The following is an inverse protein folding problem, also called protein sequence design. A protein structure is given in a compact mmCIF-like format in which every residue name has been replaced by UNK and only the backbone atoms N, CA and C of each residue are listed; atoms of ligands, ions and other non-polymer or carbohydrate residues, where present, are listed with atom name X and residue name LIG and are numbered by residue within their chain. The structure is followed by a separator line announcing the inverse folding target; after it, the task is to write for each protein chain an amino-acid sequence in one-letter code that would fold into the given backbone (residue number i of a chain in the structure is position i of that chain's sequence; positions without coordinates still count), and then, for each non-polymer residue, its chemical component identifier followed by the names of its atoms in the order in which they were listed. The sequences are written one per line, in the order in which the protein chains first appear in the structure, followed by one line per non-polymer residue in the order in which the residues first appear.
data_IF_720225901384
#
_entry.id   IF_720225901384
#
_cell.length_a   1.000
_cell.length_b   1.000
_cell.length_c   1.000
_cell.angle_alpha   90.00
_cell.angle_beta   90.00
_cell.angle_gamma   90.00
#
_symmetry.space_group_name_H-M   'P 1'
#
loop_
_entity.id
_entity.type
_entity.pdbx_description
1 polymer ?
#
# COMPACT_ATOMS: atom_id res chain seq x y z
N UNK A 1 18.18 35.34 -10.33
CA UNK A 1 19.16 34.37 -10.29
C UNK A 1 18.24 33.40 -10.05
N UNK A 2 17.59 32.95 -11.30
CA UNK A 2 16.65 31.63 -11.23
C UNK A 2 17.72 30.57 -10.99
N UNK A 3 18.21 29.99 -10.11
CA UNK A 3 19.23 28.89 -9.74
C UNK A 3 17.99 27.98 -10.53
N UNK A 4 18.69 26.92 -11.35
CA UNK A 4 18.04 26.54 -12.08
C UNK A 4 18.59 24.57 -11.04
N UNK A 5 18.01 25.01 -9.46
CA UNK A 5 18.07 23.85 -8.21
C UNK A 5 17.21 22.67 -9.46
N UNK A 6 18.45 21.18 -9.33
CA UNK A 6 17.74 20.30 -9.70
C UNK A 6 17.85 19.13 -8.36
N UNK A 7 16.42 17.94 -8.40
CA UNK A 7 16.56 17.90 -7.14
C UNK A 7 16.11 15.90 -7.86
N UNK A 8 16.65 15.00 -7.59
CA UNK A 8 16.47 13.55 -7.19
C UNK A 8 15.34 13.48 -6.46
N UNK A 9 14.63 12.48 -6.25
CA UNK A 9 13.43 11.41 -5.31
C UNK A 9 13.40 10.67 -5.69
N UNK A 10 14.08 9.52 -4.50
CA UNK A 10 13.41 7.94 -4.28
C UNK A 10 12.43 7.74 -3.48
N UNK A 11 11.37 7.05 -3.70
CA UNK A 11 10.07 6.48 -2.77
C UNK A 11 10.78 4.63 -2.76
N UNK A 12 10.50 4.40 -0.91
CA UNK A 12 10.58 3.27 -0.69
C UNK A 12 9.55 2.90 -0.11
N UNK A 13 8.79 1.56 0.31
CA UNK A 13 7.99 1.15 0.92
C UNK A 13 6.84 1.08 0.32
N UNK A 14 5.84 1.65 0.67
CA UNK A 14 4.23 1.41 0.09
C UNK A 14 3.65 2.33 -0.38
N UNK A 15 2.64 2.40 -0.66
CA UNK A 15 1.71 3.07 -1.59
C UNK A 15 1.80 4.34 -0.74
N UNK A 16 1.37 4.23 0.16
CA UNK A 16 1.08 5.74 1.26
C UNK A 16 2.78 6.23 0.84
N UNK A 17 3.59 5.72 1.40
CA UNK A 17 4.78 6.66 0.92
C UNK A 17 5.11 6.99 -0.61
N UNK A 18 4.81 6.39 -1.10
CA UNK A 18 4.40 6.87 -3.10
C UNK A 18 3.50 8.56 -3.31
N UNK A 19 2.47 8.06 -2.50
CA UNK A 19 1.29 9.71 -2.22
C UNK A 19 2.43 10.59 -1.75
N UNK A 20 2.99 10.52 -0.86
CA UNK A 20 3.62 11.57 0.08
C UNK A 20 5.04 12.01 -0.95
N UNK A 21 5.14 11.04 -1.83
CA UNK A 21 6.46 11.39 -2.63
C UNK A 21 5.67 12.14 -3.53
N UNK A 22 4.73 12.16 -3.96
CA UNK A 22 4.55 12.62 -5.31
C UNK A 22 4.14 13.90 -4.58
N UNK A 23 3.61 14.18 -3.67
CA UNK A 23 3.47 15.86 -2.82
C UNK A 23 4.37 16.57 -2.12
N UNK A 24 5.26 15.56 -2.40
CA UNK A 24 6.95 16.09 -2.31
C UNK A 24 7.07 16.70 -3.57
N UNK A 25 7.24 16.22 -4.64
CA UNK A 25 7.47 16.29 -5.92
C UNK A 25 6.62 17.28 -6.33
N UNK A 26 5.47 17.63 -6.28
CA UNK A 26 4.54 19.13 -6.89
C UNK A 26 5.39 19.81 -5.69
N UNK A 27 5.19 19.85 -4.60
CA UNK A 27 5.96 21.23 -3.90
C UNK A 27 7.22 21.74 -4.09
N UNK A 28 8.65 20.64 -4.32
CA UNK A 28 9.58 21.12 -5.20
C UNK A 28 9.80 21.77 -6.42
N UNK A 29 8.79 21.16 -6.99
CA UNK A 29 8.58 21.64 -8.35
C UNK A 29 7.87 23.31 -8.39
N UNK A 30 6.95 23.23 -7.61
CA UNK A 30 6.59 24.81 -7.14
C UNK A 30 7.41 25.77 -6.44
N UNK A 31 8.36 25.60 -5.72
CA UNK A 31 9.33 26.30 -5.25
C UNK A 31 10.41 26.36 -6.28
N UNK A 32 10.03 26.11 -7.51
CA UNK A 32 10.97 26.00 -8.85
C UNK A 32 12.31 25.13 -8.72
N UNK A 33 11.93 24.23 -8.30
CA UNK A 33 13.64 23.25 -8.60
C UNK A 33 12.74 22.28 -10.30
N UNK A 34 13.58 21.44 -10.48
CA UNK A 34 13.73 20.78 -11.35
C UNK A 34 13.80 19.05 -10.99
N UNK A 35 13.10 18.08 -11.69
CA UNK A 35 13.42 16.99 -10.98
C UNK A 35 14.28 16.16 -12.07
N UNK A 36 15.39 15.26 -12.00
CA UNK A 36 16.16 14.93 -12.75
C UNK A 36 16.60 13.30 -11.99
N UNK A 37 16.57 12.61 -13.44
CA UNK A 37 16.78 10.72 -12.64
C UNK A 37 18.49 10.75 -12.59
N UNK A 38 19.16 11.38 -12.94
CA UNK A 38 20.80 12.15 -13.18
C UNK A 38 20.88 12.96 -11.72
N UNK A 39 21.86 11.76 -10.77
CA UNK A 39 22.40 11.69 -9.77
C UNK A 39 23.68 12.88 -9.51
N UNK A 40 24.22 12.51 -11.14
CA UNK A 40 25.71 13.68 -10.93
C UNK A 40 24.66 15.20 -11.04
N UNK A 41 23.71 15.64 -11.71
CA UNK A 41 22.86 16.82 -11.93
C UNK A 41 22.06 17.25 -10.34
N UNK A 42 22.24 16.35 -9.84
CA UNK A 42 21.00 17.00 -8.69
C UNK A 42 21.88 17.39 -7.12
N UNK A 43 21.11 18.55 -7.31
CA UNK A 43 21.23 19.36 -5.61
C UNK A 43 20.81 19.16 -4.46
N UNK A 44 19.97 18.71 -4.65
CA UNK A 44 18.86 17.37 -3.53
C UNK A 44 18.97 16.25 -3.99
N UNK A 45 19.11 15.54 -3.07
CA UNK A 45 18.41 14.07 -3.25
C UNK A 45 17.50 13.62 -1.89
N UNK A 46 16.05 13.68 -2.14
CA UNK A 46 15.35 13.09 -0.95
C UNK A 46 15.47 11.85 -1.01
N UNK A 47 14.90 10.57 0.33
CA UNK A 47 14.81 9.85 0.11
C UNK A 47 13.52 9.34 1.13
N UNK A 48 12.23 9.16 0.26
CA UNK A 48 11.52 8.74 1.35
C UNK A 48 11.42 6.85 1.68
N UNK A 49 11.70 7.05 2.90
CA UNK A 49 12.33 5.66 3.73
C UNK A 49 11.30 4.85 4.00
N UNK A 50 11.07 3.88 4.43
CA UNK A 50 10.47 3.02 4.70
C UNK A 50 10.91 2.40 6.51
N UNK A 51 10.01 2.21 7.54
CA UNK A 51 10.68 1.75 8.51
C UNK A 51 9.68 0.44 9.10
N UNK A 52 8.68 0.07 8.32
CA UNK A 52 7.57 -0.91 8.79
C UNK A 52 8.34 -2.16 9.31
N UNK A 53 9.12 -2.97 9.08
CA UNK A 53 9.52 -3.91 9.09
C UNK A 53 11.36 -3.53 9.04
N UNK A 54 12.10 -4.83 9.60
CA UNK A 54 13.78 -4.78 9.98
C UNK A 54 14.19 -4.85 8.17
N UNK A 55 13.71 -5.75 7.29
CA UNK A 55 13.48 -5.66 5.94
C UNK A 55 13.99 -4.39 5.32
N UNK A 56 12.72 -3.61 5.39
CA UNK A 56 12.42 -2.68 4.63
C UNK A 56 13.71 -1.29 5.17
N UNK A 57 14.39 -1.13 6.51
CA UNK A 57 14.48 -0.65 7.21
C UNK A 57 16.24 -0.73 6.50
N UNK A 58 16.80 -1.93 5.99
CA UNK A 58 17.83 -2.52 5.85
C UNK A 58 18.09 -1.73 4.23
N UNK A 59 16.78 -2.02 3.21
CA UNK A 59 17.08 -1.55 2.17
C UNK A 59 16.86 0.13 2.16
N UNK A 60 16.59 0.75 3.11
CA UNK A 60 16.66 2.07 3.12
C UNK A 60 17.49 2.49 3.61
N UNK A 61 18.61 2.03 4.90
CA UNK A 61 20.12 2.30 4.68
C UNK A 61 20.87 2.00 3.38
N UNK A 62 20.86 0.92 2.89
CA UNK A 62 21.38 0.61 1.59
C UNK A 62 21.10 1.49 0.48
N UNK A 63 20.57 2.12 0.11
CA UNK A 63 19.97 3.08 -0.77
C UNK A 63 20.48 4.22 -0.44
N UNK A 64 20.50 4.81 0.71
CA UNK A 64 21.02 5.92 1.10
C UNK A 64 22.20 5.92 0.78
N UNK A 65 22.97 4.82 1.52
CA UNK A 65 24.84 4.35 1.06
C UNK A 65 25.20 4.28 -0.59
N UNK A 66 24.20 3.84 -1.00
CA UNK A 66 24.63 3.65 -2.59
C UNK A 66 23.94 5.67 -3.21
N UNK A 67 23.35 6.18 -2.97
CA UNK A 67 22.91 7.22 -3.79
C UNK A 67 24.30 8.32 -3.53
N UNK A 68 24.58 8.27 -1.65
CA UNK A 68 26.07 8.62 -1.34
C UNK A 68 27.16 8.55 -2.19
N UNK A 69 27.43 7.24 -2.62
CA UNK A 69 28.28 6.47 -3.36
C UNK A 69 28.43 7.58 -4.78
N UNK A 70 26.96 7.82 -5.19
CA UNK A 70 26.69 8.00 -6.76
C UNK A 70 26.61 9.78 -7.07
N UNK A 71 26.15 10.76 -6.27
CA UNK A 71 25.98 11.48 -5.85
C UNK A 71 27.13 12.54 -6.24
N UNK A 72 26.72 13.92 -6.63
CA UNK A 72 28.09 15.02 -6.63
C UNK A 72 28.22 15.08 -5.13
N UNK A 73 29.55 15.39 -5.22
CA UNK A 73 29.87 16.05 -3.85
C UNK A 73 29.37 17.21 -3.03
N UNK A 74 28.69 18.23 -4.04
CA UNK A 74 27.68 19.41 -3.73
C UNK A 74 26.03 18.61 -3.28
N UNK A 75 26.11 17.45 -3.56
CA UNK A 75 24.42 17.17 -3.37
C UNK A 75 24.26 17.15 -2.21
N UNK A 76 23.18 17.18 -1.80
CA UNK A 76 22.41 17.04 -0.28
C UNK A 76 21.86 16.09 -0.08
N UNK A 77 21.56 14.74 0.38
CA UNK A 77 20.96 13.57 0.77
C UNK A 77 19.99 14.52 1.81
N UNK A 78 18.61 14.51 2.22
CA UNK A 78 17.42 14.53 2.87
C UNK A 78 16.58 13.20 3.07
N UNK A 79 16.75 12.51 4.19
CA UNK A 79 15.70 11.72 4.35
C UNK A 79 14.53 11.93 4.95
N UNK A 80 12.97 11.38 4.39
CA UNK A 80 11.74 11.40 5.20
C UNK A 80 11.26 10.08 5.38
N UNK A 81 9.93 10.11 5.48
CA UNK A 81 9.22 9.07 5.89
C UNK A 81 9.16 8.67 7.21
N UNK A 82 8.63 7.18 7.14
CA UNK A 82 9.03 6.54 8.19
C UNK A 82 10.16 6.43 8.92
N UNK A 83 11.11 5.73 8.40
CA UNK A 83 12.59 5.86 9.62
C UNK A 83 12.69 6.91 10.04
N UNK A 84 12.79 8.04 8.81
CA UNK A 84 13.14 9.33 9.57
C UNK A 84 12.11 9.86 11.00
N UNK A 85 11.08 9.64 10.61
CA UNK A 85 10.11 10.09 11.65
C UNK A 85 10.64 9.25 13.03
N UNK A 86 10.88 7.59 13.12
CA UNK A 86 10.69 7.08 14.18
C UNK A 86 12.49 6.77 14.79
N UNK A 87 13.53 7.28 13.55
CA UNK A 87 14.96 6.82 14.40
C UNK A 87 15.26 8.05 14.03
N UNK A 88 15.07 8.96 13.85
CA UNK A 88 16.11 10.28 12.98
C UNK A 88 17.13 10.69 13.54
N UNK A 89 17.22 10.20 15.51
CA UNK A 89 18.32 10.93 15.97
C UNK A 89 19.63 9.73 15.53
N UNK A 90 18.99 8.61 15.89
CA UNK A 90 20.04 7.49 15.56
C UNK A 90 20.46 7.87 14.13
N UNK A 91 19.92 7.91 13.14
CA UNK A 91 20.35 8.20 12.21
C UNK A 91 21.23 9.27 11.65
N UNK A 92 20.90 10.35 12.67
CA UNK A 92 21.67 11.68 11.80
C UNK A 92 23.24 11.65 13.09
N UNK A 93 23.37 10.43 13.87
CA UNK A 93 24.30 9.67 14.25
C UNK A 93 25.28 8.89 13.69
N UNK A 94 24.38 7.88 12.95
CA UNK A 94 24.97 6.69 12.23
C UNK A 94 25.40 7.04 11.14
N UNK A 95 24.81 7.59 10.04
CA UNK A 95 24.67 7.72 9.01
C UNK A 95 25.60 9.81 8.85
N UNK A 96 26.77 9.82 8.86
CA UNK A 96 27.18 11.14 8.41
C UNK A 96 26.91 11.75 7.14
N UNK A 97 26.67 10.84 6.02
CA UNK A 97 26.19 11.16 4.75
C UNK A 97 24.90 12.06 4.68
N UNK A 98 24.07 11.77 5.41
CA UNK A 98 22.61 12.59 5.65
C UNK A 98 22.99 13.47 6.00
N UNK A 99 22.24 14.76 5.27
CA UNK A 99 22.68 16.46 5.32
C UNK A 99 21.58 16.67 6.30
N UNK A 100 20.20 16.13 6.51
CA UNK A 100 19.45 16.59 6.65
C UNK A 100 18.16 15.11 6.97
N UNK A 101 17.18 14.81 8.27
CA UNK A 101 16.43 14.02 8.33
C UNK A 101 15.28 15.25 9.00
N UNK A 102 14.38 15.11 7.92
CA UNK A 102 12.70 15.19 7.68
C UNK A 102 11.65 14.19 8.27
N UNK A 103 11.20 14.81 9.21
CA UNK A 103 10.02 13.52 10.01
C UNK A 103 8.80 14.23 9.55
N UNK A 104 7.81 13.91 9.35
CA UNK A 104 6.17 13.81 9.43
C UNK A 104 6.34 15.61 9.84
N UNK A 105 5.76 16.62 9.16
CA UNK A 105 5.54 18.14 9.24
C UNK A 105 7.05 18.87 9.50
N UNK A 106 8.21 18.05 8.69
CA UNK A 106 9.04 19.09 8.68
C UNK A 106 9.08 19.18 7.46
N UNK A 107 9.85 20.53 7.02
CA UNK A 107 10.13 20.79 5.31
C UNK A 107 11.37 20.29 5.09
N UNK A 108 11.40 19.24 3.80
CA UNK A 108 12.92 18.69 3.12
C UNK A 108 13.10 19.71 2.81
N UNK A 109 12.81 20.73 2.14
CA UNK A 109 13.58 22.13 1.69
C UNK A 109 14.43 22.87 2.68
N UNK A 110 16.09 22.82 1.92
CA UNK A 110 16.90 23.40 3.22
C UNK A 110 16.72 25.08 2.76
N UNK A 111 16.03 25.76 1.81
CA UNK A 111 16.80 26.86 1.66
C UNK A 111 15.54 27.75 2.04
N UNK A 112 14.38 27.83 2.85
CA UNK A 112 13.25 28.14 3.57
C UNK A 112 13.47 28.22 4.89
N UNK A 113 13.87 29.39 5.51
CA UNK A 113 13.38 29.45 6.90
C UNK A 113 11.60 28.45 7.27
N UNK A 114 11.51 27.92 7.30
CA UNK A 114 10.46 27.48 8.03
C UNK A 114 9.49 28.61 8.79
N UNK A 115 8.51 29.48 8.37
CA UNK A 115 7.74 30.50 8.85
C UNK A 115 6.40 29.72 7.84
N UNK A 116 6.06 29.58 7.66
CA UNK A 116 4.88 28.43 6.62
C UNK A 116 4.02 27.30 8.37
N UNK A 117 2.85 27.85 8.45
CA UNK A 117 2.35 26.89 9.12
C UNK A 117 2.73 25.28 9.13
N UNK A 118 2.32 24.66 9.85
CA UNK A 118 2.64 23.11 10.11
C UNK A 118 2.67 22.64 9.02
N UNK A 119 4.11 22.23 8.32
CA UNK A 119 3.90 21.45 6.83
C UNK A 119 3.08 20.23 6.89
N UNK A 120 1.87 20.12 6.37
CA UNK A 120 0.63 19.13 6.06
C UNK A 120 0.71 18.59 4.79
N UNK A 121 1.81 17.42 5.13
CA UNK A 121 2.62 16.45 3.89
C UNK A 121 0.42 15.93 3.49
N UNK A 122 0.00 15.71 4.06
CA UNK A 122 -1.06 14.97 3.94
C UNK A 122 -2.04 15.62 3.25
N UNK A 123 -2.32 16.99 2.85
CA UNK A 123 -2.82 17.73 2.78
C UNK A 123 -2.22 18.88 1.53
N UNK A 124 -1.05 18.41 0.99
CA UNK A 124 -0.75 19.08 -0.17
C UNK A 124 -0.90 18.76 -1.56
N UNK A 125 -1.00 19.74 -2.69
CA UNK A 125 -0.76 19.39 -3.92
C UNK A 125 -0.03 18.47 -4.44
N UNK A 126 -0.18 18.07 -5.77
CA UNK A 126 1.03 17.28 -6.31
C UNK A 126 0.17 17.20 -7.67
N UNK A 127 0.82 17.32 -8.62
CA UNK A 127 0.70 16.88 -10.03
C UNK A 127 -0.78 15.97 -10.75
N UNK A 128 -0.86 16.13 -11.59
CA UNK A 128 -1.38 15.03 -12.39
C UNK A 128 -0.42 13.74 -12.64
N UNK A 129 -1.54 12.71 -12.65
CA UNK A 129 -0.88 11.30 -13.01
C UNK A 129 0.01 11.13 -14.07
N UNK A 130 1.17 10.70 -14.06
CA UNK A 130 1.90 9.87 -15.08
C UNK A 130 1.39 8.87 -15.84
N UNK A 131 0.78 7.99 -14.82
CA UNK A 131 0.09 7.07 -15.01
C UNK A 131 -1.56 7.04 -15.40
N UNK A 132 -2.17 5.88 -15.80
CA UNK A 132 -3.64 6.00 -15.69
C UNK A 132 -4.69 5.66 -14.44
N UNK A 133 -3.80 5.65 -13.25
CA UNK A 133 -4.39 5.34 -12.21
C UNK A 133 -3.42 5.70 -11.01
N UNK A 134 -3.92 6.35 -10.02
CA UNK A 134 -3.23 6.97 -8.80
C UNK A 134 -4.03 6.76 -7.77
N UNK A 135 -2.45 5.78 -6.62
CA UNK A 135 -2.66 5.99 -5.24
C UNK A 135 -3.54 7.46 -4.51
N UNK A 136 -4.44 7.03 -3.48
CA UNK A 136 -5.11 8.52 -2.88
C UNK A 136 -4.88 8.08 -1.38
N UNK A 137 -4.04 8.75 -0.65
CA UNK A 137 -4.32 8.33 0.67
C UNK A 137 -5.29 9.61 1.30
N UNK A 138 -6.18 9.18 1.76
CA UNK A 138 -7.41 9.53 2.13
C UNK A 138 -7.48 10.07 4.15
N UNK A 139 -6.48 9.00 4.43
CA UNK A 139 -6.57 9.31 6.15
C UNK A 139 -4.94 9.30 6.54
N UNK A 140 -4.45 9.54 7.70
CA UNK A 140 -3.41 9.05 8.28
C UNK A 140 -3.36 8.72 9.43
N UNK A 141 -2.48 8.05 9.96
CA UNK A 141 -2.63 7.47 11.63
C UNK A 141 -3.30 6.12 11.76
N UNK A 142 -3.53 5.79 12.89
CA UNK A 142 -4.68 3.89 13.03
C UNK A 142 -4.87 4.22 14.39
N UNK A 143 -5.81 4.03 14.99
CA UNK A 143 -6.35 4.00 16.29
C UNK A 143 -6.29 2.42 17.46
N UNK A 144 -5.53 1.52 16.15
CA UNK A 144 -5.70 0.02 16.14
C UNK A 144 -4.76 -0.41 17.30
N UNK A 145 -5.14 -0.80 18.01
CA UNK A 145 -4.10 -1.44 19.13
C UNK A 145 -3.49 -2.84 18.53
N UNK A 146 -3.20 -3.15 17.19
CA UNK A 146 -2.46 -4.42 17.05
C UNK A 146 -1.52 -4.71 17.82
N UNK A 147 -1.09 -5.96 18.45
CA UNK A 147 0.12 -6.17 18.72
C UNK A 147 1.34 -6.51 18.35
N UNK A 148 1.66 -6.66 17.40
CA UNK A 148 2.84 -6.10 16.65
C UNK A 148 2.62 -4.86 15.19
N UNK A 149 2.19 -3.89 15.40
CA UNK A 149 1.98 -3.31 14.88
C UNK A 149 2.45 -1.72 15.32
N UNK A 150 3.66 -1.16 15.22
CA UNK A 150 4.00 -0.04 15.78
C UNK A 150 3.79 1.59 15.17
N UNK A 151 3.17 1.92 14.09
CA UNK A 151 2.11 2.73 13.54
C UNK A 151 1.23 3.61 14.52
N UNK A 152 0.96 2.96 15.27
CA UNK A 152 -0.14 4.45 16.05
C UNK A 152 1.12 5.20 17.23
N UNK A 153 2.57 4.87 17.19
CA UNK A 153 3.08 5.50 18.23
C UNK A 153 3.72 6.57 17.42
N UNK A 154 4.14 6.26 16.17
CA UNK A 154 4.76 7.28 15.11
C UNK A 154 4.24 8.57 14.10
N UNK A 155 2.85 7.92 13.63
CA UNK A 155 2.25 8.47 12.48
C UNK A 155 0.98 9.01 13.02
N UNK A 156 1.00 8.52 15.02
CA UNK A 156 -0.26 9.26 15.75
C UNK A 156 -1.67 8.16 15.38
N UNK A 157 -2.63 8.93 16.04
CA UNK A 157 -4.13 8.25 16.21
C UNK A 157 -4.75 8.70 14.54
N UNK A 158 -5.67 8.55 14.14
CA UNK A 158 -6.50 8.49 12.91
C UNK A 158 -7.13 9.66 12.66
N UNK A 159 -6.49 10.26 11.55
CA UNK A 159 -6.44 11.81 10.89
C UNK A 159 -7.42 11.44 9.53
N UNK A 160 -8.34 11.54 9.23
CA UNK A 160 -9.06 11.53 7.85
C UNK A 160 -9.18 13.05 7.40
N UNK A 161 -9.03 12.90 6.08
CA UNK A 161 -8.96 14.83 5.30
C UNK A 161 -10.25 14.40 4.89
N UNK A 162 -10.49 15.84 4.63
CA UNK A 162 -12.04 16.56 4.04
C UNK A 162 -12.20 15.77 2.79
N UNK A 163 -14.18 15.56 2.65
CA UNK A 163 -14.22 15.15 1.07
C UNK A 163 -13.77 15.98 0.13
N UNK A 164 -14.34 17.47 0.60
CA UNK A 164 -13.96 18.33 -0.77
C UNK A 164 -12.11 18.54 -0.83
N UNK A 165 -11.65 18.63 -0.16
CA UNK A 165 -9.85 18.52 -0.81
C UNK A 165 -9.89 17.39 -1.14
N UNK A 166 -10.20 16.18 -0.74
CA UNK A 166 -9.76 14.70 -1.84
C UNK A 166 -10.48 15.02 -2.84
N UNK A 167 -11.82 15.26 -3.07
CA UNK A 167 -12.31 15.09 -4.66
C UNK A 167 -11.58 16.47 -5.43
N UNK A 168 -11.00 17.74 -4.81
CA UNK A 168 -10.38 18.10 -5.49
C UNK A 168 -8.94 18.06 -5.93
N UNK A 169 -8.68 16.76 -5.39
CA UNK A 169 -7.63 16.34 -6.00
C UNK A 169 -7.51 15.03 -6.96
N UNK A 170 -9.01 14.09 -6.60
CA UNK A 170 -8.93 13.04 -7.87
C UNK A 170 -9.26 13.62 -8.94
N UNK A 171 -9.84 14.99 -8.93
CA UNK A 171 -9.83 15.94 -10.39
C UNK A 171 -9.08 16.51 -10.95
N UNK A 172 -7.53 16.66 -9.83
CA UNK A 172 -6.46 16.83 -10.48
C UNK A 172 -5.83 15.97 -11.36
N UNK A 173 -5.76 14.68 -10.63
CA UNK A 173 -5.24 13.38 -11.18
C UNK A 173 -5.61 12.93 -12.40
N UNK A 174 -6.40 13.35 -13.46
CA UNK A 174 -6.45 13.03 -14.18
C UNK A 174 -6.36 11.87 -14.53
N UNK A 175 -7.06 10.34 -13.81
CA UNK A 175 -6.66 8.84 -14.14
C UNK A 175 -7.92 8.76 -14.19
N UNK A 176 -7.82 6.66 -14.52
CA UNK A 176 -9.13 6.74 -14.65
C UNK A 176 -9.48 5.19 -13.22
N UNK A 177 -8.29 4.99 -12.83
CA UNK A 177 -8.48 4.48 -11.56
C UNK A 177 -8.09 5.06 -10.49
N UNK A 178 -8.53 5.12 -9.49
CA UNK A 178 -7.92 5.63 -7.97
C UNK A 178 -7.94 4.79 -7.05
N UNK A 179 -6.86 4.35 -6.20
CA UNK A 179 -6.87 3.19 -5.05
C UNK A 179 -6.65 4.46 -3.87
N UNK A 180 -8.03 4.29 -3.58
CA UNK A 180 -7.50 4.33 -1.78
C UNK A 180 -6.93 4.00 -0.98
N UNK A 181 -5.85 4.56 -0.59
CA UNK A 181 -4.83 3.97 0.31
C UNK A 181 -5.50 5.24 1.88
N UNK A 182 -5.14 4.08 3.29
CA UNK A 182 -4.39 4.60 4.20
C UNK A 182 -4.66 3.41 5.16
N UNK A 183 -4.04 3.56 6.60
CA UNK A 183 -3.77 2.61 7.86
C UNK A 183 -4.69 1.78 7.83
N UNK A 184 -5.57 2.45 8.21
CA UNK A 184 -7.37 1.80 8.60
C UNK A 184 -8.15 2.65 6.96
N UNK A 185 -8.35 1.89 6.30
CA UNK A 185 -9.30 2.40 5.55
C UNK A 185 -10.85 2.78 5.78
N UNK A 186 -11.33 1.73 6.21
CA UNK A 186 -12.56 1.47 6.74
C UNK A 186 -13.15 2.11 8.23
N UNK A 187 -11.82 2.87 8.36
CA UNK A 187 -12.37 3.77 10.24
C UNK A 187 -12.37 4.98 9.00
N UNK A 188 -12.75 5.47 7.76
CA UNK A 188 -12.17 6.85 7.43
C UNK A 188 -13.77 7.67 8.21
N UNK A 189 -13.39 8.76 8.25
CA UNK A 189 -14.52 9.91 9.10
C UNK A 189 -14.90 9.69 10.32
N UNK A 190 -14.42 8.48 11.13
CA UNK A 190 -15.00 8.34 12.57
C UNK A 190 -14.11 9.10 13.47
N UNK A 191 -12.72 9.66 13.15
CA UNK A 191 -12.21 11.06 13.83
C UNK A 191 -12.88 12.24 13.55
N UNK A 192 -13.98 12.26 12.41
CA UNK A 192 -14.46 13.66 12.14
C UNK A 192 -15.87 13.61 13.23
N UNK A 193 -15.37 14.50 14.09
CA UNK A 193 -17.26 14.66 15.09
C UNK A 193 -18.28 15.44 14.50
N UNK A 194 -18.33 15.22 13.14
CA UNK A 194 -19.33 15.95 12.50
C UNK A 194 -19.53 15.31 11.08
N UNK A 195 -20.97 14.79 10.44
CA UNK A 195 -20.85 13.81 9.53
C UNK A 195 -21.56 12.66 9.38
N UNK A 196 -21.90 11.62 8.44
CA UNK A 196 -21.52 10.45 8.33
C UNK A 196 -20.22 9.57 8.81
N UNK A 197 -20.39 9.18 10.15
CA UNK A 197 -19.01 8.47 9.83
C UNK A 197 -18.82 6.96 9.36
N UNK A 198 -18.79 7.33 8.06
CA UNK A 198 -18.45 6.41 7.12
C UNK A 198 -17.81 6.55 5.84
N UNK A 199 -17.58 5.68 5.09
CA UNK A 199 -16.23 5.61 3.93
C UNK A 199 -17.15 5.78 2.46
N UNK A 200 -18.27 5.23 2.89
CA UNK A 200 -19.66 5.16 1.73
C UNK A 200 -19.80 6.49 1.23
N UNK A 201 -20.07 7.92 1.71
CA UNK A 201 -20.36 8.89 1.21
C UNK A 201 -19.31 9.34 0.12
N UNK A 202 -17.90 9.53 0.43
CA UNK A 202 -17.05 9.15 -0.67
C UNK A 202 -16.84 8.19 -1.01
N UNK A 203 -17.23 7.22 -1.18
CA UNK A 203 -16.93 6.30 -1.95
C UNK A 203 -17.86 6.84 -3.68
N UNK A 204 -19.56 7.14 -2.97
CA UNK A 204 -20.52 7.37 -3.84
C UNK A 204 -20.13 8.49 -4.72
N UNK A 205 -19.25 9.84 -3.90
CA UNK A 205 -18.94 10.79 -4.99
C UNK A 205 -17.73 10.77 -6.03
N UNK A 206 -16.83 9.68 -5.40
CA UNK A 206 -15.38 9.42 -6.29
C UNK A 206 -16.18 8.74 -7.68
N UNK A 207 -16.98 8.22 -7.66
CA UNK A 207 -17.44 7.10 -8.84
C UNK A 207 -17.94 7.96 -9.26
N UNK A 208 -18.62 8.57 -9.47
CA UNK A 208 -19.07 9.59 -10.44
C UNK A 208 -18.11 10.49 -11.18
N UNK A 209 -16.58 10.53 -10.82
CA UNK A 209 -15.78 11.02 -11.92
C UNK A 209 -14.60 10.38 -11.81
N UNK A 210 -14.47 9.07 -11.40
CA UNK A 210 -13.60 7.97 -11.53
C UNK A 210 -14.06 6.60 -12.43
N UNK A 211 -13.58 6.02 -13.41
CA UNK A 211 -14.42 4.85 -13.76
C UNK A 211 -14.23 3.83 -12.89
N UNK A 212 -12.81 3.38 -12.23
CA UNK A 212 -12.61 2.69 -11.25
C UNK A 212 -12.34 3.10 -9.87
N UNK A 213 -12.99 2.68 -8.89
CA UNK A 213 -12.25 3.13 -7.12
C UNK A 213 -12.11 1.36 -6.85
N UNK A 214 -10.58 1.72 -5.98
CA UNK A 214 -10.34 0.34 -5.72
C UNK A 214 -9.90 0.59 -3.85
N UNK A 215 -10.18 -0.19 -3.04
CA UNK A 215 -10.34 0.24 -1.62
C UNK A 215 -9.05 -0.89 -1.21
N UNK A 216 -8.23 -0.08 -0.53
CA UNK A 216 -6.98 -1.57 -0.04
C UNK A 216 -6.89 -0.96 1.69
N UNK A 217 -6.25 -1.94 2.56
CA UNK A 217 -6.20 -2.37 3.62
C UNK A 217 -7.46 -1.97 4.85
N UNK A 218 -8.49 -2.75 4.26
CA UNK A 218 -9.79 -2.99 4.99
C UNK A 218 -9.47 -3.98 6.47
N UNK A 219 -9.86 -3.32 7.60
CA UNK A 219 -10.00 -4.00 8.96
C UNK A 219 -11.29 -4.68 8.74
N UNK A 220 -11.03 -5.56 9.01
CA UNK A 220 -12.41 -6.98 8.96
C UNK A 220 -13.68 -6.20 9.59
N UNK A 221 -13.38 -6.19 10.86
CA UNK A 221 -14.22 -5.77 11.96
C UNK A 221 -15.48 -4.73 11.22
N UNK A 222 -14.83 -4.07 10.23
CA UNK A 222 -15.67 -2.93 9.89
C UNK A 222 -16.23 -2.69 8.81
N UNK A 223 -16.05 -4.16 7.98
CA UNK A 223 -16.69 -4.32 7.07
C UNK A 223 -18.33 -5.07 7.27
N UNK A 224 -19.33 -4.17 7.42
CA UNK A 224 -20.38 -4.32 7.67
C UNK A 224 -21.07 -4.45 6.40
N UNK A 225 -22.80 -4.82 6.85
CA UNK A 225 -23.67 -5.23 4.95
C UNK A 225 -23.66 -4.19 4.37
N UNK A 226 -23.49 -2.65 4.71
CA UNK A 226 -23.86 -1.28 4.18
C UNK A 226 -22.47 -1.47 3.30
N UNK A 227 -21.34 -1.52 3.76
CA UNK A 227 -19.91 -1.57 2.86
C UNK A 227 -19.66 -2.83 2.14
N UNK A 228 -20.49 -4.02 2.34
CA UNK A 228 -20.09 -4.99 1.60
C UNK A 228 -20.92 -4.58 -0.43
N UNK A 229 -22.24 -4.12 0.19
CA UNK A 229 -23.24 -3.74 -0.58
C UNK A 229 -22.69 -2.64 -1.57
N UNK A 230 -22.28 -1.66 -1.05
CA UNK A 230 -21.30 -0.38 -1.39
C UNK A 230 -20.61 -0.93 -2.58
N UNK A 231 -19.54 -1.92 -1.86
CA UNK A 231 -18.54 -2.05 -2.45
C UNK A 231 -18.38 -3.44 -4.17
N UNK A 232 -19.37 -4.26 -3.49
CA UNK A 232 -20.26 -4.91 -4.67
C UNK A 232 -21.26 -3.93 -5.73
N UNK A 233 -21.40 -3.02 -5.30
CA UNK A 233 -22.22 -2.24 -6.39
C UNK A 233 -20.99 -1.33 -7.61
N UNK A 234 -19.62 -1.44 -6.99
CA UNK A 234 -18.48 -1.09 -7.91
C UNK A 234 -18.16 -1.69 -8.96
N UNK A 235 -17.75 -1.02 -9.70
CA UNK A 235 -16.81 -1.76 -11.19
C UNK A 235 -16.13 -2.63 -10.48
N UNK A 236 -15.03 -2.31 -9.36
CA UNK A 236 -14.14 -3.07 -9.33
C UNK A 236 -14.36 -3.94 -7.88
N UNK A 237 -15.43 -4.76 -7.41
CA UNK A 237 -15.54 -5.76 -6.38
C UNK A 237 -14.37 -6.14 -5.42
N UNK A 238 -13.43 -5.58 -5.01
CA UNK A 238 -11.81 -5.69 -4.64
C UNK A 238 -11.99 -5.79 -3.21
N UNK A 239 -11.39 -6.67 -2.52
CA UNK A 239 -11.51 -6.80 -1.07
C UNK A 239 -10.13 -7.08 -0.57
N UNK A 240 -9.52 -6.11 -0.10
CA UNK A 240 -7.95 -6.40 0.74
C UNK A 240 -8.16 -6.17 2.02
N UNK A 241 -8.43 -7.68 2.73
CA UNK A 241 -9.19 -7.98 3.89
C UNK A 241 -7.56 -7.99 4.76
N UNK A 242 -7.15 -7.50 5.58
CA UNK A 242 -5.97 -7.26 6.53
C UNK A 242 -6.28 -8.54 7.66
N UNK A 243 -6.41 -9.96 7.33
CA UNK A 243 -6.46 -10.83 8.24
C UNK A 243 -5.32 -11.18 9.46
N UNK A 244 -4.03 -11.41 8.83
CA UNK A 244 -2.98 -11.60 9.31
C UNK A 244 -2.91 -12.62 10.60
N UNK A 245 -3.68 -13.21 10.93
CA UNK A 245 -3.65 -14.83 10.88
C UNK A 245 -5.65 -15.05 10.90
N UNK A 246 -5.60 -16.31 11.61
CA UNK A 246 -6.88 -17.16 11.21
C UNK A 246 -7.11 -17.57 12.58
N UNK A 247 -6.10 -18.51 13.33
CA UNK A 247 -6.21 -19.28 14.92
C UNK A 247 -6.83 -18.04 15.99
N UNK A 248 -7.86 -18.27 16.80
CA UNK A 248 -8.46 -17.61 18.16
C UNK A 248 -6.98 -17.34 19.22
N UNK A 249 -6.16 -18.33 19.11
CA UNK A 249 -5.56 -18.23 19.85
C UNK A 249 -4.46 -17.07 19.86
N UNK A 250 -3.66 -17.13 18.27
CA UNK A 250 -3.05 -16.24 17.55
C UNK A 250 -3.55 -14.82 17.64
N UNK A 251 -5.08 -14.54 16.93
CA UNK A 251 -5.68 -13.47 17.06
C UNK A 251 -5.88 -12.74 18.35
N UNK A 252 -6.22 -13.31 19.48
CA UNK A 252 -6.20 -12.90 20.76
C UNK A 252 -4.75 -12.13 21.16
N UNK A 253 -3.84 -12.91 20.74
CA UNK A 253 -2.42 -12.40 21.23
C UNK A 253 -1.98 -11.33 20.78
N UNK A 254 -2.40 -11.32 19.02
CA UNK A 254 -2.50 -10.03 18.13
C UNK A 254 -3.14 -8.92 18.39
N UNK A 255 -4.00 -9.23 19.84
CA UNK A 255 -4.98 -7.79 20.20
C UNK A 255 -5.96 -7.47 18.77
N UNK A 256 -6.26 -8.12 17.70
CA UNK A 256 -6.76 -8.41 16.85
C UNK A 256 -8.32 -8.76 16.88
N UNK A 257 -9.28 -8.41 15.92
CA UNK A 257 -10.74 -9.22 15.83
C UNK A 257 -10.57 -9.97 15.01
N UNK A 258 -11.14 -11.44 15.14
CA UNK A 258 -11.79 -12.03 14.00
C UNK A 258 -10.86 -13.67 14.30
N UNK A 259 -11.20 -14.68 13.40
CA UNK A 259 -10.65 -15.82 13.46
C UNK A 259 -10.93 -16.04 12.60
N UNK A 260 -10.87 -17.70 12.05
CA UNK A 260 -10.87 -18.33 10.92
C UNK A 260 -12.96 -18.35 10.92
N UNK A 261 -13.65 -18.92 11.44
CA UNK A 261 -15.29 -18.82 11.37
C UNK A 261 -15.85 -17.95 11.27
N UNK A 262 -15.63 -16.75 11.65
CA UNK A 262 -16.02 -15.27 11.69
C UNK A 262 -15.18 -14.61 10.14
N UNK A 263 -13.56 -15.20 9.84
CA UNK A 263 -13.71 -15.09 8.34
C UNK A 263 -14.59 -15.83 7.09
N UNK A 264 -14.29 -16.55 6.99
CA UNK A 264 -15.49 -17.98 6.93
C UNK A 264 -16.87 -16.89 6.12
N UNK A 265 -17.11 -16.85 7.44
CA UNK A 265 -18.79 -16.29 7.54
C UNK A 265 -18.69 -14.74 6.23
N UNK A 266 -17.93 -13.56 6.69
CA UNK A 266 -17.51 -13.03 6.17
C UNK A 266 -17.20 -12.81 4.66
N UNK A 267 -16.39 -13.66 3.97
CA UNK A 267 -15.79 -13.81 2.62
C UNK A 267 -16.94 -14.56 1.96
N UNK A 268 -17.52 -15.60 2.76
CA UNK A 268 -19.04 -16.50 1.73
C UNK A 268 -20.06 -15.34 1.93
N UNK A 269 -20.25 -14.46 2.69
CA UNK A 269 -21.46 -13.31 2.83
C UNK A 269 -21.04 -12.22 1.39
N UNK A 270 -20.05 -12.05 1.15
CA UNK A 270 -19.15 -10.86 -0.12
C UNK A 270 -19.42 -12.22 -1.33
N UNK A 271 -19.09 -13.10 -1.26
CA UNK A 271 -19.10 -14.08 -3.00
C UNK A 271 -20.82 -14.37 -2.96
N UNK A 272 -21.38 -14.61 -2.17
CA UNK A 272 -23.18 -14.40 -1.83
C UNK A 272 -23.48 -13.14 -2.77
N UNK A 273 -22.95 -11.80 -2.02
CA UNK A 273 -23.19 -10.88 -2.83
C UNK A 273 -23.28 -10.68 -4.25
N UNK A 274 -21.43 -10.65 -4.10
CA UNK A 274 -20.66 -11.07 -5.41
C UNK A 274 -19.92 -11.71 -5.64
N UNK A 275 -20.67 -13.03 -6.76
CA UNK A 275 -19.76 -14.32 -7.13
C UNK A 275 -18.15 -13.58 -7.52
N UNK A 276 -17.85 -12.65 -8.71
CA UNK A 276 -16.69 -12.24 -9.29
C UNK A 276 -16.16 -11.42 -8.23
N UNK A 277 -16.03 -11.22 -7.19
CA UNK A 277 -15.48 -10.65 -5.97
C UNK A 277 -14.02 -11.39 -5.47
N UNK A 278 -13.00 -9.96 -5.81
CA UNK A 278 -11.66 -10.54 -5.57
C UNK A 278 -11.12 -10.32 -4.18
N UNK A 279 -10.74 -11.40 -3.68
CA UNK A 279 -10.17 -10.94 -2.30
C UNK A 279 -8.51 -11.05 -1.76
N UNK A 280 -8.00 -10.05 -1.57
CA UNK A 280 -6.87 -10.31 -1.38
C UNK A 280 -6.53 -10.34 0.40
N UNK A 281 -5.30 -11.02 0.64
CA UNK A 281 -5.35 -10.48 2.39
C UNK A 281 -3.55 -11.23 2.61
N UNK A 282 -4.08 -10.83 3.84
CA UNK A 282 -1.89 -10.61 4.57
C UNK A 282 -1.86 -11.85 5.61
N UNK A 283 -0.78 -12.42 5.72
CA UNK A 283 -1.19 -13.56 7.15
C UNK A 283 0.63 -12.95 7.41
N UNK A 284 0.87 -13.04 8.60
CA UNK A 284 2.08 -12.84 9.26
C UNK A 284 2.42 -14.33 10.07
N UNK A 285 3.50 -14.88 9.54
CA UNK A 285 4.23 -16.39 10.12
C UNK A 285 5.06 -16.16 11.26
N UNK A 286 4.63 -17.10 12.21
CA UNK A 286 6.21 -16.94 13.25
C UNK A 286 5.65 -15.92 14.54
N UNK A 287 3.92 -15.31 14.54
CA UNK A 287 4.17 -14.81 15.64
C UNK A 287 4.28 -15.56 16.52
N UNK A 288 5.19 -15.03 18.26
CA UNK A 288 5.44 -15.43 19.17
C UNK A 288 4.12 -16.31 19.87
N UNK A 289 4.60 -17.65 20.04
CA UNK A 289 3.36 -18.68 21.04
C UNK A 289 2.90 -19.72 19.45
N UNK A 290 3.11 -19.07 17.80
CA UNK A 290 2.35 -19.80 17.19
C UNK A 290 3.03 -21.34 17.42
N UNK A 291 2.21 -22.30 17.54
CA UNK A 291 2.01 -23.82 16.72
C UNK A 291 2.15 -24.04 15.76
N UNK A 292 2.42 -25.77 15.60
CA UNK A 292 1.43 -26.98 14.79
C UNK A 292 0.26 -26.42 14.23
N UNK A 293 -0.85 -26.20 15.16
CA UNK A 293 -1.75 -26.68 15.07
C UNK A 293 -2.69 -24.91 14.30
N UNK A 294 -1.67 -24.15 15.05
CA UNK A 294 -1.94 -22.95 14.07
C UNK A 294 -1.57 -22.31 12.33
N UNK A 295 -0.45 -23.31 12.92
CA UNK A 295 -0.10 -23.10 10.86
C UNK A 295 -0.83 -24.31 9.71
N UNK A 296 -1.64 -25.80 10.52
CA UNK A 296 -2.40 -26.40 10.14
C UNK A 296 -3.72 -25.22 10.15
N UNK A 297 -4.32 -24.76 10.73
CA UNK A 297 -5.24 -23.99 10.72
C UNK A 297 -5.23 -23.33 9.48
N UNK A 298 -4.24 -22.09 9.53
CA UNK A 298 -4.48 -21.82 8.68
C UNK A 298 -3.85 -22.01 6.89
N UNK A 299 -3.25 -23.37 6.74
CA UNK A 299 -3.26 -23.95 5.60
C UNK A 299 -4.71 -24.68 5.42
N UNK A 300 -5.65 -25.08 6.16
CA UNK A 300 -6.73 -25.34 6.12
C UNK A 300 -7.81 -24.31 5.85
N UNK A 301 -7.76 -22.86 6.25
CA UNK A 301 -8.94 -21.78 5.75
C UNK A 301 -8.17 -21.34 4.45
N UNK A 302 -6.71 -22.00 4.21
CA UNK A 302 -6.68 -20.76 2.16
C UNK A 302 -7.05 -22.13 1.52
N UNK A 303 -6.71 -23.12 1.39
CA UNK A 303 -7.25 -24.03 1.12
C UNK A 303 -8.81 -24.24 1.04
N UNK A 304 -9.72 -23.93 1.96
CA UNK A 304 -10.70 -23.75 1.42
C UNK A 304 -11.67 -22.73 1.20
N UNK A 305 -10.89 -21.52 1.45
CA UNK A 305 -11.37 -19.94 0.81
C UNK A 305 -11.23 -19.94 -0.20
N UNK A 306 -9.49 -20.44 -0.46
CA UNK A 306 -9.43 -20.25 -2.43
C UNK A 306 -9.10 -18.92 -2.21
N UNK A 307 -8.40 -17.50 -1.70
CA UNK A 307 -8.65 -16.40 -1.95
C UNK A 307 -7.71 -16.00 -3.43
N UNK A 308 -7.57 -15.25 -3.86
CA UNK A 308 -6.82 -14.67 -5.02
C UNK A 308 -5.44 -14.36 -4.77
N UNK A 309 -5.45 -13.55 -4.18
CA UNK A 309 -4.41 -13.05 -3.75
C UNK A 309 -3.75 -13.28 -2.18
N UNK A 310 -2.80 -13.56 -1.95
CA UNK A 310 -2.32 -14.05 -0.40
C UNK A 310 -0.56 -13.68 -0.26
N UNK A 311 -0.72 -12.39 0.46
CA UNK A 311 0.67 -11.93 1.08
C UNK A 311 1.25 -12.96 2.09
N UNK A 312 2.35 -13.86 2.65
CA UNK A 312 3.06 -14.06 3.68
C UNK A 312 3.99 -13.43 3.84
N UNK A 313 3.98 -12.85 5.36
CA UNK A 313 5.46 -12.33 6.28
C UNK A 313 5.70 -12.97 7.59
N UNK A 314 7.41 -13.08 6.95
CA UNK A 314 7.44 -13.55 8.59
C UNK A 314 7.10 -11.99 9.64
N UNK A 315 6.94 -12.89 10.73
CA UNK A 315 7.38 -11.65 12.06
C UNK A 315 8.39 -11.30 12.16
N UNK A 316 8.11 -9.95 12.25
CA UNK A 316 9.58 -8.73 12.47
C UNK A 316 8.77 -8.51 14.16
N UNK A 317 10.28 -8.52 14.78
CA UNK A 317 10.09 -8.16 16.17
C UNK A 317 10.31 -6.56 16.66
N UNK A 318 9.43 -6.09 16.27
CA UNK A 318 9.74 -4.43 16.24
C UNK A 318 9.81 -3.96 17.43
N UNK A 319 10.69 -2.90 18.35
CA UNK A 319 10.64 -2.17 18.88
C UNK A 319 9.80 -1.30 19.74
N UNK A 320 9.42 -1.34 20.81
CA UNK A 320 8.09 -0.64 21.38
C UNK A 320 6.99 -1.53 21.42
N UNK A 321 6.77 -2.15 20.48
CA UNK A 321 5.44 -3.04 20.45
C UNK A 321 5.23 -4.30 21.33
N UNK A 322 3.99 -4.39 21.34
CA UNK A 322 3.32 -5.22 22.52
C UNK A 322 4.28 -6.67 22.14
N UNK A 323 4.34 -6.85 20.96
CA UNK A 323 5.12 -8.31 20.61
C UNK A 323 6.34 -8.11 21.05
N UNK A 324 7.36 -7.35 20.99
CA UNK A 324 8.24 -7.22 21.25
C UNK A 324 8.87 -7.76 22.98
N UNK A 325 7.40 -7.89 23.81
CA UNK A 325 7.43 -8.39 25.01
C UNK A 325 7.20 -9.33 25.22
N UNK A 326 6.92 -10.36 24.33
CA UNK A 326 6.38 -11.77 23.94
C UNK A 326 7.22 -13.00 24.39
N UNK A 327 7.48 -13.72 24.87
CA UNK A 327 8.20 -15.12 25.00
C UNK A 327 7.53 -16.21 23.82
N UNK A 328 8.32 -16.97 23.47
CA UNK A 328 7.72 -18.42 22.50
C UNK A 328 7.91 -17.61 21.04
N UNK A 329 8.91 -16.74 20.98
CA UNK A 329 9.49 -16.84 19.48
C UNK A 329 10.22 -17.77 19.13
N UNK A 330 9.33 -17.99 17.48
CA UNK A 330 9.75 -18.80 16.51
C UNK A 330 10.95 -18.89 15.98
N UNK A 331 11.44 -19.91 15.68
CA UNK A 331 12.72 -20.11 15.23
C UNK A 331 13.06 -19.62 13.51
N UNK A 332 13.93 -18.63 12.96
CA UNK A 332 14.23 -18.21 11.88
C UNK A 332 13.78 -19.78 10.60
N UNK A 333 15.05 -20.38 11.04
CA UNK A 333 13.85 -21.52 10.14
C UNK A 333 12.86 -22.55 10.10
N UNK A 334 12.12 -22.89 10.97
CA UNK A 334 10.70 -22.78 11.04
C UNK A 334 9.52 -21.61 10.08
N UNK A 335 9.90 -20.00 10.53
CA UNK A 335 9.30 -19.32 9.73
C UNK A 335 9.42 -19.64 7.79
N UNK A 336 11.05 -19.50 7.91
CA UNK A 336 10.82 -20.27 6.50
C UNK A 336 10.35 -21.24 6.06
N UNK A 337 10.29 -22.31 6.60
CA UNK A 337 9.67 -23.80 5.81
C UNK A 337 7.84 -23.25 6.26
N UNK A 338 7.49 -22.92 6.47
CA UNK A 338 6.08 -22.71 6.89
C UNK A 338 5.34 -21.24 5.75
N UNK A 339 6.30 -20.57 6.18
CA UNK A 339 6.38 -19.78 4.40
C UNK A 339 6.39 -20.05 3.43
N UNK A 340 7.48 -21.30 3.26
CA UNK A 340 7.09 -21.98 1.59
C UNK A 340 6.45 -22.77 1.58
N UNK A 341 5.48 -23.36 2.71
CA UNK A 341 4.84 -24.29 2.26
C UNK A 341 3.40 -23.34 2.00
N UNK A 342 3.35 -22.20 2.66
CA UNK A 342 1.73 -21.30 2.69
C UNK A 342 1.60 -20.91 1.30
N UNK A 343 3.16 -20.48 0.51
CA UNK A 343 3.43 -19.58 -0.35
C UNK A 343 3.26 -21.01 -1.61
N UNK A 344 3.76 -21.95 -1.59
CA UNK A 344 3.52 -23.23 -2.82
C UNK A 344 2.05 -23.22 -2.71
N UNK A 345 1.53 -23.18 -1.70
CA UNK A 345 -0.27 -23.23 -1.75
C UNK A 345 -0.93 -23.03 -2.77
N UNK A 346 -0.51 -20.90 -1.90
CA UNK A 346 -1.22 -20.32 -2.62
C UNK A 346 -0.92 -20.40 -4.65
N UNK A 347 0.67 -20.11 -4.22
CA UNK A 347 0.64 -20.50 -5.89
C UNK A 347 -0.20 -21.00 -7.05
N UNK A 348 -0.48 -22.31 -6.07
CA UNK A 348 -1.27 -23.63 -6.95
C UNK A 348 -2.27 -22.85 -7.05
N UNK A 349 -3.33 -21.87 -6.11
CA UNK A 349 -4.81 -21.36 -6.29
C UNK A 349 -5.00 -20.24 -7.10
N UNK A 350 -3.48 -19.48 -6.87
CA UNK A 350 -3.41 -18.13 -8.01
C UNK A 350 -3.67 -18.83 -9.32
N UNK A 351 -2.81 -19.56 -9.79
CA UNK A 351 -2.78 -20.36 -10.79
C UNK A 351 -3.85 -20.64 -11.16
N UNK A 352 -4.24 -21.96 -10.93
CA UNK A 352 -5.24 -21.97 -10.94
C UNK A 352 -6.67 -21.31 -11.35
N UNK A 353 -6.76 -20.22 -10.65
CA UNK A 353 -8.00 -19.39 -11.13
C UNK A 353 -7.69 -18.65 -12.46
N UNK A 354 -6.58 -18.45 -12.35
CA UNK A 354 -5.64 -17.65 -13.44
C UNK A 354 -5.97 -18.17 -14.67
N UNK A 355 -5.79 -19.59 -14.65
CA UNK A 355 -5.68 -20.65 -15.90
C UNK A 355 -7.51 -20.58 -16.50
N UNK A 356 -8.40 -20.28 -15.20
CA UNK A 356 -9.85 -20.69 -15.83
C UNK A 356 -10.42 -19.88 -16.18
N UNK A 357 -9.13 -18.41 -16.33
CA UNK A 357 -10.22 -17.04 -17.58
C UNK A 357 -9.35 -17.27 -18.84
N UNK A 358 -8.59 -18.49 -19.16
CA UNK A 358 -7.87 -18.49 -20.45
C UNK A 358 -9.63 -18.85 -20.96
N UNK A 359 -9.25 -18.22 -22.29
CA UNK A 359 -10.80 -18.32 -23.58
C UNK A 359 -12.05 -17.16 -22.86
N UNK A 360 -11.44 -16.59 -21.90
CA UNK A 360 -12.39 -15.34 -21.40
C UNK A 360 -12.25 -14.08 -21.97
N UNK A 361 -13.34 -13.23 -22.06
CA UNK A 361 -13.60 -11.85 -22.86
C UNK A 361 -13.05 -11.15 -21.21
N UNK A 362 -12.29 -9.75 -21.30
CA UNK A 362 -12.07 -9.42 -20.06
C UNK A 362 -12.43 -8.17 -20.66
N UNK A 363 -12.00 -6.72 -19.57
CA UNK A 363 -11.49 -5.67 -20.05
C UNK A 363 -10.63 -5.45 -19.24
N UNK A 364 -9.89 -4.51 -19.63
CA UNK A 364 -8.12 -4.06 -19.61
C UNK A 364 -7.81 -2.48 -19.26
N UNK A 365 -7.71 -2.45 -18.47
CA UNK A 365 -6.90 -1.03 -18.44
C UNK A 365 -5.36 -1.20 -18.75
N UNK A 366 -5.20 -0.20 -19.85
CA UNK A 366 -3.75 -0.38 -20.32
C UNK A 366 -3.03 0.27 -19.10
N UNK A 367 -1.98 0.30 -18.46
CA UNK A 367 -1.37 0.86 -18.00
C UNK A 367 -0.08 1.57 -18.20
N UNK A 368 0.67 0.93 -19.62
CA UNK A 368 1.96 1.14 -20.00
C UNK A 368 1.99 0.36 -20.99
N UNK A 369 3.03 0.67 -22.31
CA UNK A 369 3.11 -0.27 -23.58
C UNK A 369 2.98 -1.57 -23.09
N UNK A 370 2.35 -2.36 -23.71
CA UNK A 370 2.79 -3.82 -23.42
C UNK A 370 1.57 -4.70 -22.08
N UNK A 371 1.31 -3.20 -21.22
CA UNK A 371 0.95 -3.79 -20.13
C UNK A 371 -0.21 -3.40 -19.63
N UNK A 372 -1.41 -4.20 -18.67
CA UNK A 372 -2.52 -3.88 -18.08
C UNK A 372 -2.88 -4.71 -17.47
N UNK A 373 -3.75 -4.15 -16.76
CA UNK A 373 -4.71 -4.57 -15.91
C UNK A 373 -6.33 -4.99 -16.14
N UNK A 374 -7.01 -6.13 -15.23
CA UNK A 374 -8.32 -5.67 -15.01
C UNK A 374 -8.78 -5.20 -13.92
N UNK A 375 -9.91 -5.14 -13.12
CA UNK A 375 -10.26 -4.70 -11.75
C UNK A 375 -9.84 -6.10 -10.83
N UNK A 376 -9.52 -7.20 -11.09
CA UNK A 376 -8.61 -8.47 -10.46
C UNK A 376 -7.69 -7.96 -9.70
N UNK A 377 -6.52 -6.99 -10.57
CA UNK A 377 -5.34 -6.45 -10.13
C UNK A 377 -4.94 -5.47 -9.38
N UNK A 378 -4.60 -5.19 -8.44
CA UNK A 378 -4.33 -3.53 -7.67
C UNK A 378 -2.94 -3.23 -8.47
N UNK A 379 -2.82 -2.12 -8.80
CA UNK A 379 -1.82 -1.67 -9.99
C UNK A 379 -0.35 -1.89 -8.61
N UNK A 380 0.57 -2.27 -9.32
CA UNK A 380 2.55 -2.47 -8.99
C UNK A 380 2.23 -3.98 -7.25
N UNK A 381 1.23 -4.64 -7.63
CA UNK A 381 1.04 -5.45 -5.71
C UNK A 381 0.77 -7.14 -6.31
N UNK A 382 -0.19 -6.87 -7.34
CA UNK A 382 -0.89 -8.26 -7.74
C UNK A 382 0.03 -8.90 -8.97
N UNK A 383 -1.15 -9.34 -9.95
CA UNK A 383 -0.02 -9.70 -11.33
C UNK A 383 -0.58 -8.81 -12.32
N UNK A 384 -0.15 -8.95 -13.42
CA UNK A 384 -0.37 -8.29 -14.73
C UNK A 384 -1.01 -8.60 -15.89
N UNK A 385 -1.62 -8.13 -17.08
CA UNK A 385 -2.20 -8.43 -18.23
C UNK A 385 -1.01 -8.14 -19.45
N UNK A 386 -0.50 -9.24 -20.32
CA UNK A 386 0.26 -9.08 -21.14
C UNK A 386 -0.84 -8.66 -22.38
N UNK A 387 -0.51 -7.33 -23.30
CA UNK A 387 -1.68 -6.79 -23.69
C UNK A 387 -0.69 -6.41 -25.00
N UNK A 388 -1.45 -6.69 -26.30
CA UNK A 388 -0.75 -6.21 -27.46
C UNK A 388 -0.11 -4.46 -27.59
N UNK A 389 1.02 -4.66 -28.08
CA UNK A 389 1.19 -3.09 -28.33
C UNK A 389 0.55 -1.37 -29.22
N UNK A 390 -0.62 -2.10 -29.96
CA UNK A 390 -1.37 -1.40 -30.72
C UNK A 390 -2.37 -0.64 -29.40
N UNK A 391 -2.75 -1.14 -28.17
CA UNK A 391 -3.44 -1.07 -27.18
C UNK A 391 -2.95 0.63 -26.53
N UNK A 392 -4.20 1.65 -26.49
CA UNK A 392 -3.48 2.85 -25.95
C UNK A 392 -3.76 2.58 -24.52
N UNK A 393 -2.44 2.93 -24.15
CA UNK A 393 -2.37 3.95 -22.64
C UNK A 393 -3.30 4.80 -22.59
N UNK A 394 -4.00 4.57 -21.14
CA UNK A 394 -5.16 5.13 -20.50
C UNK A 394 -6.47 4.42 -20.63
N UNK A 395 -6.76 3.70 -21.98
CA UNK A 395 -7.82 3.26 -22.30
C UNK A 395 -8.47 2.41 -21.91
N UNK A 396 -9.53 1.46 -21.54
CA UNK A 396 -10.04 0.62 -21.68
C UNK A 396 -9.97 -0.53 -23.08
N UNK A 397 -9.52 -1.54 -23.27
CA UNK A 397 -9.56 -2.60 -24.12
C UNK A 397 -10.52 -3.90 -23.75
N UNK A 398 -10.96 -4.33 -24.36
CA UNK A 398 -11.64 -5.99 -24.02
C UNK A 398 -10.67 -6.40 -25.21
N UNK A 399 -10.38 -7.78 -24.11
CA UNK A 399 -9.60 -8.74 -24.98
C UNK A 399 -10.09 -10.08 -24.41
N UNK A 400 -9.31 -11.05 -24.96
CA UNK A 400 -9.87 -12.58 -24.57
C UNK A 400 -8.42 -13.21 -24.40
N UNK A 401 -8.71 -13.58 -22.91
CA UNK A 401 -7.20 -14.34 -22.65
C UNK A 401 -6.69 -15.43 -23.66
N UNK A 402 -5.53 -15.71 -23.77
CA UNK A 402 -4.76 -16.66 -24.36
C UNK A 402 -4.08 -17.42 -23.35
N UNK A 403 -3.23 -17.49 -22.39
CA UNK A 403 -2.64 -17.75 -21.35
C UNK A 403 -2.29 -17.08 -19.99
N UNK A 404 -1.65 -18.09 -19.52
CA UNK A 404 -1.35 -17.71 -18.05
C UNK A 404 0.12 -17.96 -17.37
N UNK A 405 0.91 -17.67 -17.18
CA UNK A 405 1.95 -17.77 -16.68
C UNK A 405 2.19 -16.98 -15.51
N UNK A 406 1.84 -18.23 -14.11
CA UNK A 406 1.49 -18.15 -12.89
C UNK A 406 0.46 -17.16 -12.54
N UNK A 407 0.80 -15.78 -11.69
CA UNK A 407 -0.23 -15.05 -11.71
C UNK A 407 -0.59 -13.58 -12.76
N UNK A 408 0.40 -14.25 -13.80
CA UNK A 408 0.35 -12.61 -14.89
C UNK A 408 -0.72 -13.55 -16.63
N UNK A 409 -1.31 -12.72 -16.70
CA UNK A 409 -1.95 -13.51 -17.63
C UNK A 409 -1.66 -12.76 -19.36
N UNK A 410 -1.75 -13.20 -20.63
CA UNK A 410 -1.94 -13.00 -21.99
C UNK A 410 -2.97 -13.08 -22.58
N UNK A 411 -3.05 -11.98 -23.10
CA UNK A 411 -4.58 -11.67 -23.64
C UNK A 411 -4.29 -10.55 -24.96
N UNK A 412 -4.80 -11.23 -26.14
CA UNK A 412 -5.38 -10.14 -27.33
C UNK A 412 -6.59 -9.70 -27.75
N UNK A 413 -6.51 -9.19 -28.49
CA UNK A 413 -7.86 -8.96 -29.56
C UNK A 413 -9.13 -9.60 -30.03
N UNK A 414 -8.28 -11.04 -30.11
CA UNK A 414 -8.68 -12.26 -31.49
C UNK A 414 -8.52 -13.36 -30.79
#
# INVERSE_FOLDING_TARGET
METDSKFHLVTLGCPKNEVDSEKLTGMLISDGMEATDDLTNADLIVVNTCAFIEEAREESIETILNLDELRNEESKIVITGCLAERYGNEIQNLLPEVDHVAGFGVPVSLTRKATAPEFDLLNLPRPASDKPWAYLKIAEGCDRACGFCSIPSFRGPQRSRDINSILEEVDSLQVKEVVLVAQDLAAYGRDQGVGKKSIIPLIEEIVQRVDWVRLLYLYPSEINQQLIDAMCSLTVPYFDLSLQHVSPSLMRRMKRWGDAERFRCLISEIRRNSPSAVFRSNFIVGYPGETEEDQDELISFIKEMQLDWCGFFSFSDEEGTYASGLEGKIDRSLIVERLKELSYLQDGITSSKRDALIGERISVLVDSHGVGRTYREAPEIDGVVSVPDSCKVGEFTDLIVKGSLGPDLEADLT
#
